data_IF_211884833501
#
_entry.id   IF_211884833501
#
_cell.length_a   1.000
_cell.length_b   1.000
_cell.length_c   1.000
_cell.angle_alpha   90.00
_cell.angle_beta   90.00
_cell.angle_gamma   90.00
#
_symmetry.space_group_name_H-M   'P 1'
#
loop_
_entity.id
_entity.type
_entity.pdbx_description
1 polymer ?
#
# COMPACT_ATOMS: atom_id res chain seq x y z
N UNK A 1 32.40 -45.36 -3.15
CA UNK A 1 33.66 -44.38 -2.97
C UNK A 1 33.30 -43.54 -1.96
N UNK A 2 31.94 -42.51 -2.25
CA UNK A 2 31.10 -41.31 -1.88
C UNK A 2 31.19 -41.96 -0.17
N UNK A 3 30.68 -43.13 0.24
CA UNK A 3 30.46 -43.42 1.71
C UNK A 3 32.25 -43.00 2.25
N UNK A 4 33.01 -43.70 1.88
CA UNK A 4 34.26 -43.26 2.37
C UNK A 4 34.87 -41.89 2.68
N UNK A 5 34.67 -41.19 1.60
CA UNK A 5 34.81 -39.75 1.84
C UNK A 5 33.90 -39.23 2.61
N UNK A 6 33.00 -39.24 2.92
CA UNK A 6 31.81 -38.97 3.84
C UNK A 6 32.47 -39.28 5.17
N UNK A 7 33.04 -40.62 5.94
CA UNK A 7 33.30 -40.78 6.84
C UNK A 7 34.65 -40.21 7.12
N UNK A 8 35.64 -40.08 6.08
CA UNK A 8 37.03 -39.40 6.42
C UNK A 8 36.63 -37.78 6.96
N UNK A 9 35.43 -37.05 6.07
CA UNK A 9 35.28 -35.72 6.77
C UNK A 9 34.26 -35.86 8.09
N UNK A 10 33.94 -36.70 8.34
CA UNK A 10 33.38 -37.32 9.98
C UNK A 10 34.05 -37.36 11.21
N UNK A 11 35.38 -37.77 10.50
CA UNK A 11 36.45 -38.13 11.18
C UNK A 11 37.17 -36.70 11.76
N UNK A 12 37.77 -35.98 10.84
CA UNK A 12 37.93 -35.15 10.64
C UNK A 12 37.47 -33.92 11.74
N UNK A 13 35.96 -33.83 11.59
CA UNK A 13 34.94 -32.41 12.28
C UNK A 13 34.88 -32.96 13.95
N UNK A 14 35.52 -34.69 14.09
CA UNK A 14 35.05 -35.28 15.31
C UNK A 14 36.60 -34.62 16.19
N UNK A 15 37.70 -35.06 15.52
CA UNK A 15 38.93 -35.24 15.92
C UNK A 15 39.44 -33.92 16.98
N UNK A 16 39.12 -33.14 16.55
CA UNK A 16 39.51 -31.98 17.12
C UNK A 16 38.39 -31.01 17.63
N UNK A 17 39.10 -30.26 19.09
CA UNK A 17 37.88 -29.41 19.86
C UNK A 17 37.56 -28.59 19.43
N UNK A 18 38.69 -27.52 18.30
CA UNK A 18 38.04 -26.69 17.87
C UNK A 18 37.06 -26.36 16.96
N UNK A 19 37.07 -27.71 16.07
CA UNK A 19 36.05 -28.34 15.05
C UNK A 19 34.49 -28.66 16.22
N UNK A 20 34.22 -29.44 16.91
CA UNK A 20 33.45 -29.37 17.73
C UNK A 20 32.78 -27.97 18.09
N UNK A 21 33.51 -27.14 18.57
CA UNK A 21 33.04 -25.59 18.96
C UNK A 21 32.67 -24.71 17.49
N UNK A 22 33.01 -25.07 16.71
CA UNK A 22 32.64 -24.35 15.35
C UNK A 22 31.33 -24.94 14.91
N UNK A 23 31.25 -26.83 15.20
CA UNK A 23 29.64 -27.21 14.84
C UNK A 23 28.53 -26.83 15.89
N UNK A 24 29.26 -26.81 17.00
CA UNK A 24 28.12 -25.91 18.01
C UNK A 24 27.50 -24.92 17.77
N UNK A 25 28.85 -23.84 16.91
CA UNK A 25 28.11 -22.52 16.38
C UNK A 25 27.25 -22.29 15.49
N UNK A 26 28.04 -23.39 14.76
CA UNK A 26 27.42 -23.61 13.09
C UNK A 26 25.69 -24.20 13.19
N UNK A 27 25.18 -24.85 14.63
CA UNK A 27 23.74 -24.91 15.56
C UNK A 27 23.02 -24.18 15.81
N UNK A 28 24.13 -23.11 16.95
CA UNK A 28 23.70 -22.53 17.62
C UNK A 28 23.16 -21.24 17.22
N UNK A 29 23.72 -20.55 16.06
CA UNK A 29 23.72 -19.59 15.03
C UNK A 29 22.40 -19.72 14.77
N UNK A 30 21.67 -20.32 13.83
CA UNK A 30 20.90 -20.30 12.95
C UNK A 30 19.58 -20.47 14.29
N UNK A 31 19.49 -21.29 15.23
CA UNK A 31 18.91 -21.29 16.71
C UNK A 31 18.22 -20.20 16.83
N UNK A 32 19.15 -19.41 17.43
CA UNK A 32 19.25 -18.00 18.06
C UNK A 32 18.75 -16.48 16.90
N UNK A 33 18.43 -17.07 15.96
CA UNK A 33 18.08 -16.30 15.03
C UNK A 33 16.90 -16.30 14.73
N UNK A 34 16.39 -17.68 14.79
CA UNK A 34 14.74 -17.78 14.87
C UNK A 34 14.45 -17.54 16.13
N UNK A 35 14.81 -17.47 17.21
CA UNK A 35 14.61 -16.96 18.65
C UNK A 35 14.34 -15.64 18.05
N UNK A 36 15.13 -14.83 17.66
CA UNK A 36 15.79 -13.69 17.93
C UNK A 36 14.25 -13.22 17.16
N UNK A 37 13.96 -13.40 16.05
CA UNK A 37 12.97 -13.12 14.93
C UNK A 37 12.06 -13.30 15.78
N UNK A 38 11.70 -14.15 16.16
CA UNK A 38 9.85 -14.75 16.87
C UNK A 38 9.67 -13.64 18.56
N UNK A 39 11.05 -13.67 18.59
CA UNK A 39 11.03 -12.47 19.81
C UNK A 39 10.75 -11.14 19.52
N UNK A 40 11.48 -10.98 18.35
CA UNK A 40 11.45 -9.12 17.40
C UNK A 40 9.60 -9.15 17.61
N UNK A 41 9.37 -10.07 16.65
CA UNK A 41 7.75 -10.43 16.09
C UNK A 41 7.18 -10.41 16.92
N UNK A 42 7.10 -11.20 17.93
CA UNK A 42 5.96 -10.83 19.65
C UNK A 42 6.37 -9.47 20.01
N UNK A 43 7.46 -8.70 20.48
CA UNK A 43 7.20 -6.94 20.43
C UNK A 43 6.68 -5.90 19.87
N UNK A 44 7.16 -6.40 18.74
CA UNK A 44 6.33 -5.43 17.66
C UNK A 44 5.09 -6.17 17.82
N UNK A 45 4.02 -5.28 18.09
CA UNK A 45 2.20 -5.46 18.31
C UNK A 45 1.81 -6.34 17.08
N UNK A 46 0.63 -7.32 17.58
CA UNK A 46 -0.06 -7.84 16.09
C UNK A 46 0.13 -6.93 15.13
N UNK A 47 0.54 -7.11 14.16
CA UNK A 47 0.23 -6.53 12.72
C UNK A 47 -1.15 -6.99 12.43
N UNK A 48 -1.86 -6.30 12.86
CA UNK A 48 -3.75 -6.63 12.57
C UNK A 48 -4.06 -7.29 10.95
N UNK A 49 -3.43 -8.76 10.95
CA UNK A 49 -3.71 -9.03 9.60
C UNK A 49 -4.80 -8.66 9.18
N UNK A 50 -5.64 -8.11 8.77
CA UNK A 50 -6.71 -8.23 7.87
C UNK A 50 -7.02 -9.30 7.06
N UNK A 51 -7.53 -10.39 7.72
CA UNK A 51 -7.32 -11.77 7.11
C UNK A 51 -8.40 -11.29 5.57
N UNK A 52 -7.64 -11.23 4.31
CA UNK A 52 -8.30 -11.35 2.88
C UNK A 52 -8.30 -12.97 2.68
N UNK A 53 -9.26 -13.60 2.55
CA UNK A 53 -9.18 -15.08 2.33
C UNK A 53 -8.67 -15.66 1.29
N UNK A 54 -8.16 -14.55 0.07
CA UNK A 54 -7.86 -14.82 -1.15
C UNK A 54 -6.13 -14.69 -1.69
N UNK A 55 -5.90 -15.71 -2.39
CA UNK A 55 -4.60 -14.97 -3.28
C UNK A 55 -4.30 -14.31 -3.91
N UNK A 56 -4.00 -13.33 -3.40
CA UNK A 56 -4.01 -12.00 -4.29
C UNK A 56 -2.35 -11.93 -4.76
N UNK A 57 -2.68 -12.91 -5.71
CA UNK A 57 -1.57 -12.56 -6.50
C UNK A 57 -2.34 -11.42 -7.84
N UNK A 58 -1.77 -10.21 -7.61
CA UNK A 58 -1.99 -8.86 -8.55
C UNK A 58 -0.85 -9.79 -9.40
N UNK A 59 -2.20 -10.15 -10.78
CA UNK A 59 -1.82 -10.37 -11.81
C UNK A 59 -1.62 -8.77 -12.69
N UNK A 60 -1.09 -8.83 -13.78
CA UNK A 60 -1.11 -7.13 -13.78
C UNK A 60 -2.33 -6.73 -14.79
N UNK A 61 -3.22 -6.12 -13.77
CA UNK A 61 -4.34 -5.61 -14.51
C UNK A 61 -3.94 -4.98 -15.39
N UNK A 62 -4.59 -5.58 -16.63
CA UNK A 62 -5.00 -4.89 -18.03
C UNK A 62 -5.49 -3.65 -17.68
N UNK A 63 -5.11 -2.34 -18.40
CA UNK A 63 -6.05 -1.46 -17.93
C UNK A 63 -7.51 -1.31 -18.25
N UNK A 64 -8.11 -2.24 -18.95
CA UNK A 64 -9.39 -3.14 -19.04
C UNK A 64 -10.36 -3.04 -17.74
N UNK A 65 -9.59 -4.05 -17.38
CA UNK A 65 -9.77 -4.74 -16.33
C UNK A 65 -10.08 -4.11 -14.85
N UNK A 66 -8.91 -2.59 -15.22
CA UNK A 66 -9.25 -1.74 -13.96
C UNK A 66 -10.24 -1.22 -14.36
N UNK A 67 -10.92 -0.37 -15.92
CA UNK A 67 -12.28 0.32 -15.99
C UNK A 67 -13.31 -0.50 -15.63
N UNK A 68 -13.40 -1.83 -15.84
CA UNK A 68 -14.27 -2.47 -15.61
C UNK A 68 -14.57 -3.35 -13.65
N UNK A 69 -13.08 -3.09 -12.77
CA UNK A 69 -13.27 -2.92 -11.52
C UNK A 69 -14.10 -1.47 -10.72
N UNK A 70 -13.16 -0.65 -11.43
CA UNK A 70 -13.60 0.72 -10.77
C UNK A 70 -14.76 0.69 -11.79
N UNK A 71 -16.00 1.19 -11.18
CA UNK A 71 -16.97 1.31 -12.09
C UNK A 71 -16.95 2.92 -12.31
N UNK A 72 -15.76 3.65 -13.22
CA UNK A 72 -15.83 5.11 -13.14
C UNK A 72 -17.00 6.08 -13.62
N UNK A 73 -17.76 5.52 -14.32
CA UNK A 73 -18.99 6.02 -14.53
C UNK A 73 -20.02 6.40 -13.88
N UNK A 74 -19.87 5.42 -12.46
CA UNK A 74 -20.42 5.72 -11.57
C UNK A 74 -20.01 6.65 -10.30
N UNK A 75 -18.41 6.80 -10.45
CA UNK A 75 -17.90 7.52 -9.21
C UNK A 75 -18.09 9.38 -9.49
N UNK A 76 -18.63 9.58 -8.25
CA UNK A 76 -19.17 10.90 -8.22
C UNK A 76 -18.24 11.66 -7.44
N UNK A 77 -17.42 12.90 -7.89
CA UNK A 77 -16.17 13.47 -7.42
C UNK A 77 -17.00 14.86 -7.26
N UNK A 78 -16.47 15.36 -5.86
CA UNK A 78 -16.66 16.40 -5.00
C UNK A 78 -15.23 17.26 -5.01
N UNK A 79 -15.35 18.38 -5.13
CA UNK A 79 -14.05 18.93 -5.05
C UNK A 79 -14.24 20.46 -4.05
N UNK A 80 -13.40 20.93 -3.82
CA UNK A 80 -13.13 22.54 -2.75
C UNK A 80 -11.45 22.57 -2.49
N UNK A 81 -11.50 23.79 -3.50
CA UNK A 81 -12.09 25.21 -3.67
C UNK A 81 -12.20 25.52 -5.17
N UNK A 82 -13.38 26.10 -5.33
CA UNK A 82 -13.55 26.14 -7.05
C UNK A 82 -12.67 27.26 -7.45
N UNK A 83 -11.28 26.73 -8.30
CA UNK A 83 -10.66 27.84 -8.64
C UNK A 83 -10.32 27.54 -10.11
N UNK A 84 -9.67 28.34 -10.58
CA UNK A 84 -9.10 28.41 -11.79
C UNK A 84 -8.10 27.22 -12.51
N UNK A 85 -7.53 26.59 -11.45
CA UNK A 85 -6.25 25.79 -11.00
C UNK A 85 -6.98 24.17 -10.80
N UNK A 86 -7.82 24.59 -9.79
CA UNK A 86 -8.23 23.19 -9.42
C UNK A 86 -9.55 22.70 -10.50
N UNK A 87 -10.16 23.35 -11.28
CA UNK A 87 -11.25 23.11 -12.08
C UNK A 87 -9.88 22.56 -12.98
N UNK A 88 -9.09 22.81 -13.82
CA UNK A 88 -8.20 22.46 -14.81
C UNK A 88 -7.31 21.15 -14.25
N UNK A 89 -7.19 21.06 -13.02
CA UNK A 89 -6.81 19.49 -12.68
C UNK A 89 -7.82 18.39 -12.66
N UNK A 90 -9.05 19.00 -12.19
CA UNK A 90 -10.18 18.19 -12.19
C UNK A 90 -10.95 17.81 -13.25
N UNK A 91 -10.55 18.53 -14.78
CA UNK A 91 -10.86 18.52 -15.87
C UNK A 91 -9.95 17.80 -16.65
N UNK A 92 -8.36 17.39 -16.52
CA UNK A 92 -7.76 16.65 -16.88
C UNK A 92 -8.05 15.19 -15.89
N UNK A 93 -8.04 15.34 -14.75
CA UNK A 93 -8.60 14.18 -14.17
C UNK A 93 -9.88 12.94 -14.74
N UNK A 94 -11.09 14.17 -15.35
CA UNK A 94 -12.13 13.56 -15.29
C UNK A 94 -12.38 13.08 -17.00
N UNK A 95 -11.01 13.98 -18.04
CA UNK A 95 -10.65 13.41 -19.17
C UNK A 95 -10.07 11.85 -19.05
N UNK A 96 -8.79 12.07 -18.10
CA UNK A 96 -7.96 10.47 -18.00
C UNK A 96 -8.91 9.73 -17.49
N UNK A 97 -10.07 9.69 -16.73
CA UNK A 97 -10.98 8.84 -15.76
C UNK A 97 -12.00 8.94 -16.69
N UNK A 98 -12.40 9.36 -17.29
CA UNK A 98 -13.80 9.30 -18.52
C UNK A 98 -15.04 9.60 -17.43
N UNK A 99 -14.96 10.39 -16.30
CA UNK A 99 -16.40 10.49 -15.71
C UNK A 99 -17.18 11.75 -16.25
N UNK A 100 -18.29 11.37 -15.89
CA UNK A 100 -19.54 12.13 -16.53
C UNK A 100 -19.41 13.53 -15.94
N UNK A 101 -19.73 14.28 -16.50
CA UNK A 101 -19.97 15.87 -16.12
C UNK A 101 -20.77 15.98 -14.82
N UNK A 102 -21.73 15.11 -14.80
CA UNK A 102 -22.86 15.34 -14.18
C UNK A 102 -22.77 14.64 -12.63
N UNK A 103 -21.57 13.86 -12.52
CA UNK A 103 -20.77 13.32 -11.50
C UNK A 103 -19.97 14.11 -10.83
N UNK A 104 -19.57 15.51 -11.48
CA UNK A 104 -18.69 16.19 -10.68
C UNK A 104 -19.13 17.27 -9.68
N UNK A 105 -19.15 17.38 -8.88
CA UNK A 105 -19.95 18.94 -7.96
C UNK A 105 -18.31 19.75 -7.39
N UNK A 106 -18.41 20.87 -7.91
CA UNK A 106 -17.50 21.97 -7.35
C UNK A 106 -18.37 22.71 -6.09
N UNK A 107 -17.65 23.41 -4.89
CA UNK A 107 -17.64 23.77 -4.10
C UNK A 107 -16.88 24.85 -3.42
N UNK A 108 -17.53 26.11 -3.22
CA UNK A 108 -16.25 27.36 -2.67
C UNK A 108 -15.18 27.12 -1.77
N UNK A 109 -15.99 26.17 -0.57
CA UNK A 109 -15.28 26.23 0.53
C UNK A 109 -15.47 24.59 0.60
N UNK A 110 -14.67 24.25 1.72
CA UNK A 110 -14.32 22.72 2.47
C UNK A 110 -15.60 22.60 3.15
N UNK A 111 -16.26 23.69 3.59
CA UNK A 111 -17.58 23.63 4.66
C UNK A 111 -18.69 23.03 3.84
N UNK A 112 -18.69 24.17 3.15
CA UNK A 112 -19.86 23.46 2.16
C UNK A 112 -19.83 22.35 1.63
N UNK A 113 -18.80 21.70 1.14
CA UNK A 113 -18.24 20.37 0.48
C UNK A 113 -19.07 19.49 1.64
N UNK A 114 -18.28 19.60 2.39
CA UNK A 114 -18.42 18.36 3.51
C UNK A 114 -19.91 18.35 4.36
N UNK A 115 -20.43 19.85 4.27
CA UNK A 115 -22.23 19.77 4.12
C UNK A 115 -23.56 19.43 3.27
N UNK A 116 -22.67 19.22 2.09
CA UNK A 116 -23.40 18.35 0.71
C UNK A 116 -23.03 17.24 1.07
N UNK A 117 -21.88 16.54 1.20
CA UNK A 117 -21.50 15.24 1.49
C UNK A 117 -22.20 14.12 2.81
N UNK A 118 -22.19 15.22 3.75
CA UNK A 118 -23.23 14.43 5.22
C UNK A 118 -24.32 14.38 4.46
N UNK A 119 -25.02 15.08 3.91
CA UNK A 119 -26.84 15.12 3.10
C UNK A 119 -26.55 14.24 2.64
N UNK A 120 -25.64 13.85 1.17
CA UNK A 120 -25.52 12.75 0.54
C UNK A 120 -25.91 11.48 0.86
N UNK A 121 -27.09 10.58 0.78
CA UNK A 121 -27.31 9.51 0.45
C UNK A 121 -27.31 8.74 -0.55
N UNK A 122 -25.69 8.80 -1.31
CA UNK A 122 -25.96 8.47 -2.82
C UNK A 122 -25.03 6.85 -2.43
N UNK A 123 -25.69 6.15 -2.56
CA UNK A 123 -25.14 4.77 -2.62
C UNK A 123 -23.93 4.25 -3.35
N UNK A 124 -22.90 5.20 -4.13
CA UNK A 124 -22.29 5.33 -5.13
C UNK A 124 -20.58 5.54 -4.51
N UNK A 125 -19.83 5.41 -5.37
CA UNK A 125 -18.33 5.74 -4.97
C UNK A 125 -18.25 6.95 -5.03
N UNK A 126 -17.81 7.54 -3.53
CA UNK A 126 -17.93 9.69 -4.04
C UNK A 126 -16.32 9.61 -2.97
N UNK A 127 -15.92 10.29 -4.18
CA UNK A 127 -14.17 10.93 -3.92
C UNK A 127 -14.80 12.33 -3.81
N UNK A 128 -14.06 12.72 -2.46
CA UNK A 128 -13.51 14.29 -2.21
C UNK A 128 -12.78 14.39 -2.30
N UNK A 129 -12.56 15.88 -2.84
CA UNK A 129 -11.07 16.56 -2.86
C UNK A 129 -10.93 18.16 -2.22
N UNK A 130 -10.29 17.66 -1.68
CA UNK A 130 -10.21 18.77 -0.39
C UNK A 130 -8.38 19.84 -0.73
N UNK A 131 -8.21 21.29 -1.56
CA UNK A 131 -6.84 21.40 -1.85
C UNK A 131 -6.73 22.51 -1.02
N UNK A 132 -6.18 22.51 -0.06
CA UNK A 132 -5.89 22.93 1.47
C UNK A 132 -4.82 24.12 1.22
N UNK A 133 -4.08 23.92 -0.19
CA UNK A 133 -3.32 24.75 -0.30
C UNK A 133 -3.11 25.67 -1.29
N UNK A 134 -4.77 26.85 -1.58
CA UNK A 134 -4.90 27.74 -2.37
C UNK A 134 -4.59 29.38 -2.38
N UNK A 135 -3.62 29.42 -1.33
CA UNK A 135 -3.33 31.03 -0.54
C UNK A 135 -2.43 31.69 -1.13
N UNK A 136 -1.23 31.19 -1.88
CA UNK A 136 -0.38 32.53 -2.49
C UNK A 136 0.33 32.28 -3.50
N UNK A 137 0.10 31.14 -4.22
CA UNK A 137 0.70 31.19 -5.74
C UNK A 137 -0.06 29.78 -6.18
N UNK A 138 -0.32 29.64 -7.58
CA UNK A 138 -0.35 28.94 -8.38
C UNK A 138 0.44 27.57 -8.51
N UNK A 139 -0.03 26.81 -7.45
CA UNK A 139 1.31 25.40 -7.02
C UNK A 139 1.43 24.87 -8.22
N UNK A 140 2.70 24.69 -8.62
CA UNK A 140 3.46 24.45 -9.78
C UNK A 140 2.97 22.45 -9.44
N UNK A 141 2.90 22.73 -8.35
CA UNK A 141 3.00 20.94 -7.99
C UNK A 141 2.06 20.71 -6.85
N UNK A 142 1.56 19.80 -7.00
CA UNK A 142 0.48 19.10 -5.62
C UNK A 142 1.17 18.94 -4.33
N UNK A 143 0.69 19.28 -3.16
CA UNK A 143 1.23 18.52 -1.90
C UNK A 143 0.24 18.15 -1.14
N UNK A 144 0.72 16.68 -1.29
CA UNK A 144 -0.66 15.84 -0.65
C UNK A 144 0.01 14.63 -0.31
N UNK A 145 -0.69 14.36 0.99
CA UNK A 145 -0.53 13.47 1.69
C UNK A 145 -1.73 12.24 1.45
N UNK A 146 -1.26 11.06 0.91
CA UNK A 146 -2.24 10.02 0.80
C UNK A 146 -2.27 9.29 2.02
N UNK A 147 -3.23 8.81 2.64
CA UNK A 147 -3.33 8.24 3.80
C UNK A 147 -4.18 6.86 3.57
#
# INVERSE_FOLDING_TARGET
>A
MLGIILWKHIIIRTNTWCNILLTICEFIIPVSVFVLTIFGKSRLGDFDKFYINASTYVNAISNEEILTRINVGSIMLLYAPDTQFTDKLVREAQLKLSIYNENIKRYASKDELMQHYNTLGYDGPTVVLLFNNYRHTIPEHLDYEIK
#
